data_IF_192265180365
#
_entry.id   IF_192265180365
#
_cell.length_a   1.000
_cell.length_b   1.000
_cell.length_c   1.000
_cell.angle_alpha   90.00
_cell.angle_beta   90.00
_cell.angle_gamma   90.00
#
_symmetry.space_group_name_H-M   'P 1'
#
loop_
_entity.id
_entity.type
_entity.pdbx_description
1 polymer ?
#
# COMPACT_ATOMS: atom_id res chain seq x y z
N UNK A 1 -24.03 -11.35 -1.05
CA UNK A 1 -23.55 -10.97 0.08
C UNK A 1 -24.70 -10.35 1.20
N UNK A 2 -24.34 -10.90 2.22
CA UNK A 2 -24.63 -10.13 3.63
C UNK A 2 -24.46 -9.35 4.06
N UNK A 3 -25.40 -8.30 5.08
CA UNK A 3 -24.96 -6.70 5.33
C UNK A 3 -23.56 -6.97 5.91
N UNK A 4 -23.46 -8.70 6.60
CA UNK A 4 -22.62 -8.92 7.24
C UNK A 4 -21.15 -8.74 6.20
N UNK A 5 -21.10 -9.28 5.23
CA UNK A 5 -19.82 -9.17 4.21
C UNK A 5 -19.17 -7.97 3.64
N UNK A 6 -20.18 -7.28 3.65
CA UNK A 6 -20.15 -6.04 2.73
C UNK A 6 -19.71 -4.60 3.74
N UNK A 7 -20.22 -4.71 5.37
CA UNK A 7 -19.47 -3.99 6.32
C UNK A 7 -18.16 -4.94 6.59
N UNK A 8 -17.95 -6.28 6.55
CA UNK A 8 -16.50 -6.50 7.02
C UNK A 8 -15.84 -6.42 5.60
N UNK A 9 -16.07 -6.01 4.40
CA UNK A 9 -15.58 -5.63 3.32
C UNK A 9 -14.96 -3.98 3.17
N UNK A 10 -16.11 -2.94 3.81
CA UNK A 10 -15.31 -1.91 4.40
C UNK A 10 -14.58 -1.86 5.16
N UNK A 11 -14.29 -2.51 6.04
CA UNK A 11 -13.28 -2.83 6.99
C UNK A 11 -11.75 -2.86 6.71
N UNK A 12 -11.98 -4.14 5.65
CA UNK A 12 -10.49 -4.74 5.13
C UNK A 12 -10.09 -3.88 4.22
N UNK A 13 -10.83 -3.01 3.32
CA UNK A 13 -10.74 -2.35 2.20
C UNK A 13 -9.79 -0.76 2.99
N UNK A 14 -10.11 -0.70 4.84
CA UNK A 14 -9.46 0.33 5.13
C UNK A 14 -8.58 0.19 5.64
N UNK A 15 -8.69 -1.21 6.35
CA UNK A 15 -7.39 -1.66 6.75
C UNK A 15 -6.15 -1.95 5.92
N UNK A 16 -6.52 -2.59 4.86
CA UNK A 16 -5.66 -2.51 3.73
C UNK A 16 -5.22 -1.49 3.38
N UNK A 17 -5.57 0.15 2.84
CA UNK A 17 -5.38 0.88 2.46
C UNK A 17 -3.98 1.39 3.25
N UNK A 18 -4.88 1.67 5.37
CA UNK A 18 -3.68 1.85 5.82
C UNK A 18 -1.95 1.32 6.10
N UNK A 19 -2.42 -0.43 6.15
CA UNK A 19 -1.13 -1.24 6.24
C UNK A 19 -0.10 -0.56 5.02
N UNK A 20 -0.61 -0.62 3.54
CA UNK A 20 -0.18 -0.95 2.79
C UNK A 20 0.46 0.73 2.98
N UNK A 21 0.22 1.81 3.10
CA UNK A 21 0.95 3.17 3.46
C UNK A 21 2.37 3.01 4.37
N UNK A 22 1.95 1.97 5.72
CA UNK A 22 2.77 1.51 6.40
C UNK A 22 3.94 1.12 5.66
N UNK A 23 3.72 -0.17 5.43
CA UNK A 23 4.86 -0.71 4.29
C UNK A 23 5.60 0.15 3.36
N UNK A 24 4.77 1.13 2.62
CA UNK A 24 5.45 1.52 1.86
C UNK A 24 6.38 3.00 2.48
N UNK A 25 5.81 2.86 3.63
CA UNK A 25 6.94 3.96 4.53
C UNK A 25 8.58 3.06 5.07
N UNK A 26 8.19 1.80 5.69
CA UNK A 26 8.86 1.25 5.37
C UNK A 26 9.94 0.42 4.80
N UNK A 27 9.38 0.54 3.55
CA UNK A 27 10.28 0.60 2.19
C UNK A 27 10.99 1.43 1.41
N UNK A 28 10.36 2.84 1.51
CA UNK A 28 11.56 4.38 1.37
C UNK A 28 12.84 4.39 2.57
N UNK A 29 12.31 3.93 3.31
CA UNK A 29 13.49 4.49 4.81
C UNK A 29 14.45 2.65 3.44
N UNK A 30 14.21 1.54 3.29
CA UNK A 30 15.20 0.31 3.17
C UNK A 30 15.60 0.80 2.05
N UNK A 31 14.93 1.26 0.98
CA UNK A 31 15.51 1.51 -0.08
C UNK A 31 16.44 3.30 -0.27
N UNK A 32 16.37 4.08 0.93
CA UNK A 32 17.71 5.02 1.34
C UNK A 32 18.27 4.25 1.99
N UNK A 33 18.21 3.42 2.32
CA UNK A 33 19.70 2.73 3.63
C UNK A 33 20.59 1.85 2.73
N UNK A 34 19.67 1.34 1.20
CA UNK A 34 20.40 0.17 0.59
C UNK A 34 21.22 1.15 -0.14
N UNK A 35 20.33 2.33 -0.63
CA UNK A 35 21.33 3.28 -2.14
C UNK A 35 22.75 4.14 -0.77
N UNK A 36 22.46 3.97 0.28
CA UNK A 36 23.86 4.92 1.20
C UNK A 36 24.83 3.38 1.82
N UNK A 37 23.96 2.20 1.20
CA UNK A 37 25.27 0.99 1.02
C UNK A 37 25.70 0.58 -0.31
N UNK A 38 25.82 1.58 -1.08
CA UNK A 38 26.31 1.27 -2.50
C UNK A 38 25.26 0.06 -3.27
N UNK A 39 24.19 -0.34 -2.64
CA UNK A 39 23.66 -1.24 -3.93
C UNK A 39 22.56 -0.57 -4.34
N UNK A 40 22.84 0.21 -5.06
CA UNK A 40 21.81 1.26 -6.50
C UNK A 40 20.62 0.22 -7.28
N UNK A 41 20.90 -1.00 -7.65
CA UNK A 41 20.08 -1.68 -7.99
C UNK A 41 18.84 -2.51 -6.86
N UNK A 42 19.34 -2.99 -5.85
CA UNK A 42 18.23 -3.05 -5.03
C UNK A 42 17.52 -1.94 -4.64
N UNK A 43 17.77 -0.75 -4.20
CA UNK A 43 17.41 0.64 -4.10
C UNK A 43 16.44 0.52 -4.99
N UNK A 44 16.62 0.46 -6.07
CA UNK A 44 15.50 0.82 -7.55
C UNK A 44 14.39 0.07 -7.58
N UNK A 45 14.69 -1.53 -6.90
CA UNK A 45 13.55 -2.57 -7.25
C UNK A 45 12.74 -1.70 -6.09
N UNK A 46 13.20 -1.77 -4.98
CA UNK A 46 12.86 -1.64 -3.48
C UNK A 46 11.84 -0.31 -3.85
N UNK A 47 11.84 0.88 -4.65
CA UNK A 47 11.59 1.99 -4.56
C UNK A 47 10.23 1.73 -6.01
N UNK A 48 10.64 0.85 -6.56
CA UNK A 48 9.55 0.41 -7.80
C UNK A 48 8.60 -0.50 -6.82
N UNK A 49 8.73 -1.41 -5.70
CA UNK A 49 8.09 -1.81 -5.27
C UNK A 49 6.82 -0.76 -4.03
N UNK A 50 7.52 0.41 -3.92
CA UNK A 50 6.93 1.24 -3.23
C UNK A 50 5.66 2.19 -3.98
N UNK A 51 6.21 2.15 -5.17
CA UNK A 51 5.49 3.16 -6.12
C UNK A 51 4.31 1.97 -6.77
N UNK A 52 4.54 1.01 -6.93
CA UNK A 52 3.43 -0.04 -6.84
C UNK A 52 2.14 -0.33 -5.64
N UNK A 53 2.83 -0.42 -4.31
CA UNK A 53 2.26 -0.09 -3.48
C UNK A 53 1.17 0.84 -2.77
N UNK A 54 1.75 2.20 -3.34
CA UNK A 54 1.07 3.16 -3.32
C UNK A 54 -0.37 3.37 -4.45
N UNK A 55 0.09 3.07 -5.98
CA UNK A 55 -0.76 2.34 -6.39
C UNK A 55 -1.78 1.66 -6.10
N UNK A 56 -1.55 0.70 -5.32
CA UNK A 56 -2.71 -0.29 -4.84
C UNK A 56 -3.28 0.28 -3.63
N UNK A 57 -2.77 1.43 -2.76
CA UNK A 57 -3.40 2.00 -2.19
C UNK A 57 -4.59 3.00 -2.51
N UNK A 58 -4.52 3.57 -3.59
CA UNK A 58 -5.06 4.58 -4.36
C UNK A 58 -6.37 3.36 -4.70
N UNK A 59 -5.96 2.60 -5.41
CA UNK A 59 -6.98 1.62 -6.20
C UNK A 59 -8.01 1.59 -4.85
N UNK A 60 -7.47 0.71 -3.78
CA UNK A 60 -8.63 0.60 -2.49
C UNK A 60 -9.59 1.18 -2.18
N UNK A 61 -8.34 2.97 -2.23
CA UNK A 61 -9.08 3.95 -1.30
C UNK A 61 -10.71 4.31 -2.63
N UNK A 62 -10.35 4.49 -3.73
CA UNK A 62 -11.38 4.68 -4.87
C UNK A 62 -12.45 3.28 -4.69
N UNK A 63 -12.04 2.08 -4.15
CA UNK A 63 -12.65 0.88 -4.28
C UNK A 63 -13.68 1.15 -3.04
N UNK A 64 -13.28 1.65 -1.94
CA UNK A 64 -13.86 1.94 -0.25
C UNK A 64 -14.99 3.26 -0.59
N UNK A 65 -14.37 4.32 -1.33
CA UNK A 65 -15.28 4.90 -1.63
C UNK A 65 -16.75 4.69 -2.10
N UNK A 66 -16.81 3.60 -3.52
CA UNK A 66 -17.43 3.60 -4.26
C UNK A 66 -18.84 2.52 -3.12
N UNK A 67 -18.22 2.25 -2.04
CA UNK A 67 -18.95 1.26 -0.99
C UNK A 67 -19.77 2.29 -0.15
N UNK A 68 -19.64 3.42 0.06
CA UNK A 68 -19.49 4.26 0.40
C UNK A 68 -20.85 5.29 0.07
N UNK A 69 -21.23 5.79 -1.07
CA UNK A 69 -21.58 5.72 -1.96
C UNK A 69 -23.10 5.40 -1.99
#
# INVERSE_FOLDING_TARGET
MSNDDRSKLKTLLSYWVEHNREHAGEFREWAAKARRMGEGEVAGEIAEAVKNMDRVSEILTRTLKRLEA
#
